data_IF_454289653637
#
_entry.id   IF_454289653637
#
_cell.length_a   1.000
_cell.length_b   1.000
_cell.length_c   1.000
_cell.angle_alpha   90.00
_cell.angle_beta   90.00
_cell.angle_gamma   90.00
#
_symmetry.space_group_name_H-M   'P 1'
#
loop_
_entity.id
_entity.type
_entity.pdbx_description
1 polymer ?
#
# COMPACT_ATOMS: atom_id res chain seq x y z
N UNK A 1 -21.58 -10.87 -59.95
CA UNK A 1 -22.13 -12.01 -59.60
C UNK A 1 -20.45 -12.71 -58.97
N UNK A 2 -20.33 -12.10 -57.71
CA UNK A 2 -19.08 -12.67 -56.88
C UNK A 2 -19.29 -13.28 -55.54
N UNK A 3 -19.14 -14.15 -55.53
CA UNK A 3 -19.78 -15.33 -54.03
C UNK A 3 -18.02 -15.39 -53.36
N UNK A 4 -18.65 -13.77 -52.35
CA UNK A 4 -17.56 -13.88 -51.08
C UNK A 4 -17.67 -15.16 -50.20
N UNK A 5 -16.92 -16.22 -50.12
CA UNK A 5 -17.15 -17.71 -49.27
C UNK A 5 -16.16 -16.94 -47.80
N UNK A 6 -17.27 -17.24 -46.72
CA UNK A 6 -16.56 -16.92 -45.61
C UNK A 6 -16.63 -18.37 -44.97
N UNK A 7 -14.80 -18.46 -44.73
CA UNK A 7 -14.29 -19.70 -44.01
C UNK A 7 -14.20 -19.91 -42.78
N UNK A 8 -15.29 -20.46 -42.12
CA UNK A 8 -15.49 -20.39 -40.91
C UNK A 8 -14.35 -20.83 -39.96
N UNK A 9 -13.74 -20.20 -38.84
CA UNK A 9 -12.57 -20.46 -37.95
C UNK A 9 -12.96 -21.05 -36.78
N UNK A 10 -13.00 -22.60 -37.02
CA UNK A 10 -13.37 -23.39 -35.40
C UNK A 10 -12.15 -23.01 -34.85
N UNK A 11 -12.35 -21.67 -33.89
CA UNK A 11 -11.87 -21.55 -32.44
C UNK A 11 -12.36 -22.66 -31.61
N UNK A 12 -11.37 -23.98 -31.26
CA UNK A 12 -11.39 -25.10 -30.33
C UNK A 12 -10.37 -24.78 -29.66
N UNK A 13 -10.80 -23.23 -28.90
CA UNK A 13 -10.15 -23.71 -27.23
C UNK A 13 -10.40 -23.84 -26.46
N UNK A 14 -10.68 -25.34 -26.37
CA UNK A 14 -11.44 -25.82 -24.93
C UNK A 14 -10.33 -25.42 -24.07
N UNK A 15 -10.38 -24.67 -23.23
CA UNK A 15 -10.01 -24.43 -22.07
C UNK A 15 -10.07 -25.21 -21.27
N UNK A 16 -8.99 -26.45 -20.91
CA UNK A 16 -8.57 -27.76 -20.57
C UNK A 16 -9.50 -27.43 -18.36
N UNK A 17 -10.23 -28.00 -18.51
CA UNK A 17 -11.08 -27.99 -16.59
C UNK A 17 -9.73 -27.75 -15.48
N UNK A 18 -9.42 -26.30 -14.62
CA UNK A 18 -8.43 -26.74 -14.00
C UNK A 18 -8.96 -28.14 -13.15
N UNK A 19 -6.98 -28.58 -12.99
CA UNK A 19 -7.36 -30.05 -12.22
C UNK A 19 -7.80 -30.09 -11.01
N UNK A 20 -8.22 -30.80 -10.13
CA UNK A 20 -8.74 -31.44 -8.65
C UNK A 20 -7.83 -31.30 -7.91
N UNK A 21 -8.32 -30.40 -7.00
CA UNK A 21 -7.30 -30.35 -5.88
C UNK A 21 -6.48 -31.86 -5.17
N UNK A 22 -7.34 -33.12 -5.38
CA UNK A 22 -6.52 -33.89 -5.48
C UNK A 22 -5.70 -34.76 -6.60
N UNK A 23 -5.84 -34.06 -7.50
CA UNK A 23 -4.44 -34.37 -8.64
C UNK A 23 -3.38 -33.23 -7.88
N UNK A 24 -3.70 -32.02 -7.81
CA UNK A 24 -2.95 -31.06 -8.10
C UNK A 24 -1.31 -31.92 -6.33
N UNK A 25 -2.09 -32.42 -5.48
CA UNK A 25 -1.11 -33.18 -4.35
C UNK A 25 0.00 -34.51 -4.99
N UNK A 26 -0.72 -35.02 -6.21
CA UNK A 26 -0.11 -36.28 -6.99
C UNK A 26 1.19 -35.54 -7.62
N UNK A 27 1.26 -33.59 -8.03
CA UNK A 27 2.20 -33.65 -9.07
C UNK A 27 3.04 -32.93 -8.49
N UNK A 28 3.26 -32.57 -7.44
CA UNK A 28 4.34 -31.62 -6.60
C UNK A 28 4.63 -31.81 -5.49
N UNK A 29 6.26 -32.49 -5.57
CA UNK A 29 6.64 -33.08 -4.96
C UNK A 29 6.87 -32.09 -3.04
N UNK A 30 7.20 -30.65 -3.57
CA UNK A 30 7.04 -29.84 -2.44
C UNK A 30 5.84 -29.69 -1.39
N UNK A 31 4.61 -30.33 -1.97
CA UNK A 31 3.15 -29.98 -1.35
C UNK A 31 3.37 -31.54 -0.73
N UNK A 32 3.96 -32.15 -0.35
CA UNK A 32 4.15 -33.42 0.54
C UNK A 32 5.23 -33.44 1.89
N UNK A 33 5.82 -32.14 1.10
CA UNK A 33 7.24 -32.12 2.59
C UNK A 33 6.43 -31.31 3.83
N UNK A 34 6.95 -32.31 5.16
CA UNK A 34 6.84 -31.80 6.40
C UNK A 34 7.18 -29.96 6.25
N UNK A 35 6.38 -29.31 7.25
CA UNK A 35 6.45 -28.32 7.28
C UNK A 35 8.08 -27.68 7.60
N UNK A 36 8.19 -28.41 8.50
CA UNK A 36 9.64 -28.00 9.14
C UNK A 36 10.86 -28.51 7.78
N UNK A 37 10.47 -29.04 7.39
CA UNK A 37 11.40 -29.38 5.94
C UNK A 37 11.63 -27.84 4.93
N UNK A 38 10.41 -27.10 4.66
CA UNK A 38 9.92 -26.35 3.65
C UNK A 38 10.51 -25.26 4.60
N UNK A 39 10.12 -24.81 6.56
CA UNK A 39 10.81 -24.26 6.78
C UNK A 39 12.27 -24.28 6.78
N UNK A 40 13.03 -25.06 6.66
CA UNK A 40 14.64 -25.18 6.46
C UNK A 40 14.85 -24.78 5.14
N UNK A 41 14.59 -25.17 3.89
CA UNK A 41 14.44 -24.46 2.72
C UNK A 41 14.57 -23.15 2.42
N UNK A 42 13.69 -22.54 3.34
CA UNK A 42 13.13 -21.07 3.23
C UNK A 42 14.19 -20.35 4.05
N UNK A 43 14.50 -20.99 4.91
CA UNK A 43 15.53 -20.31 6.18
C UNK A 43 16.92 -20.33 5.18
N UNK A 44 17.62 -21.51 4.73
CA UNK A 44 18.43 -21.35 3.96
C UNK A 44 18.44 -20.56 2.63
N UNK A 45 16.95 -20.21 1.91
CA UNK A 45 17.23 -18.93 1.16
C UNK A 45 17.49 -17.64 1.42
N UNK A 46 16.81 -17.10 3.13
CA UNK A 46 17.52 -16.15 3.59
C UNK A 46 18.90 -15.75 3.95
N UNK A 47 19.52 -16.61 4.43
CA UNK A 47 21.15 -16.89 4.66
C UNK A 47 21.67 -16.77 3.32
N UNK A 48 21.47 -16.58 2.04
CA UNK A 48 22.02 -16.02 0.91
C UNK A 48 22.40 -14.77 1.12
N UNK A 49 23.95 -14.29 0.69
CA UNK A 49 23.98 -12.66 1.19
C UNK A 49 23.96 -11.86 -0.33
N UNK A 50 22.79 -12.13 -0.48
CA UNK A 50 21.90 -11.55 -1.75
C UNK A 50 21.34 -9.96 -0.94
N UNK A 51 21.56 -9.06 -2.06
CA UNK A 51 20.90 -7.61 -1.26
C UNK A 51 19.40 -7.25 -1.18
N UNK A 52 18.81 -8.56 -1.49
CA UNK A 52 17.19 -8.91 -1.14
C UNK A 52 16.85 -10.22 -0.87
N UNK A 53 15.95 -10.38 0.16
CA UNK A 53 15.20 -11.36 0.70
C UNK A 53 14.28 -11.22 -0.10
N UNK A 54 14.42 -13.13 -0.64
CA UNK A 54 13.38 -13.65 -1.56
C UNK A 54 12.09 -13.52 -1.26
N UNK A 55 11.83 -12.98 -0.05
CA UNK A 55 10.37 -12.83 0.51
C UNK A 55 10.23 -11.59 0.91
N UNK A 56 11.32 -10.48 0.58
CA UNK A 56 10.66 -8.80 0.40
C UNK A 56 10.60 -8.42 -0.94
N UNK A 57 9.47 -7.64 -1.04
CA UNK A 57 9.21 -6.91 -1.93
C UNK A 57 9.85 -5.84 -2.23
N UNK A 58 10.02 -5.88 -3.81
CA UNK A 58 10.80 -4.96 -4.31
C UNK A 58 9.74 -4.51 -5.99
N UNK A 59 9.18 -3.61 -5.62
CA UNK A 59 8.51 -3.17 -6.68
C UNK A 59 7.50 -4.22 -7.02
N UNK A 60 7.77 -5.14 -6.91
CA UNK A 60 6.87 -6.46 -7.53
C UNK A 60 6.62 -7.48 -6.58
N UNK A 61 5.25 -8.10 -6.61
CA UNK A 61 5.87 -9.55 -6.04
C UNK A 61 6.85 -10.46 -5.94
N UNK A 62 7.57 -11.30 -5.54
CA UNK A 62 8.87 -11.86 -5.38
C UNK A 62 8.23 -12.75 -6.08
N UNK A 63 8.86 -13.31 -7.21
CA UNK A 63 9.49 -14.56 -8.36
C UNK A 63 8.89 -15.61 -7.39
N UNK A 64 9.33 -16.07 -5.97
CA UNK A 64 8.92 -17.19 -4.87
C UNK A 64 8.02 -16.89 -4.95
N UNK A 65 6.92 -16.50 -4.52
CA UNK A 65 5.58 -16.41 -3.98
C UNK A 65 4.36 -16.69 -5.33
N UNK A 66 5.14 -15.74 -6.27
CA UNK A 66 4.20 -15.97 -7.58
C UNK A 66 4.25 -17.54 -8.26
N UNK A 67 5.72 -18.04 -7.76
CA UNK A 67 5.45 -19.59 -8.56
C UNK A 67 4.85 -20.58 -7.51
N UNK A 68 4.94 -20.35 -6.40
CA UNK A 68 3.95 -20.92 -5.13
C UNK A 68 2.28 -20.96 -5.15
N UNK A 69 2.12 -20.12 -5.65
CA UNK A 69 0.51 -19.88 -5.77
C UNK A 69 -0.54 -20.96 -6.36
N UNK A 70 0.00 -21.41 -7.16
CA UNK A 70 -0.61 -22.93 -7.34
C UNK A 70 -0.51 -23.87 -6.41
N UNK A 71 0.56 -23.96 -5.50
CA UNK A 71 0.37 -24.97 -4.16
C UNK A 71 0.24 -24.38 -3.00
N UNK A 72 -0.85 -24.91 -2.59
CA UNK A 72 -1.95 -24.31 -1.91
C UNK A 72 -0.89 -24.23 -0.15
N UNK A 73 -0.53 -25.49 -0.03
CA UNK A 73 0.31 -25.34 1.37
C UNK A 73 1.35 -24.83 1.24
N UNK A 74 2.52 -24.88 0.34
CA UNK A 74 3.54 -24.50 0.09
C UNK A 74 3.38 -22.71 0.05
N UNK A 75 2.31 -21.96 -0.68
CA UNK A 75 1.74 -21.36 -0.70
C UNK A 75 1.22 -20.36 0.56
N UNK A 76 0.37 -20.62 1.67
CA UNK A 76 0.07 -20.64 2.47
C UNK A 76 1.46 -20.27 3.68
N UNK A 77 2.71 -21.22 3.38
CA UNK A 77 3.76 -21.02 4.22
C UNK A 77 4.89 -19.89 4.00
N UNK A 78 4.93 -19.62 2.37
CA UNK A 78 5.66 -18.70 1.91
C UNK A 78 4.93 -17.06 2.12
N UNK A 79 3.40 -17.34 2.03
CA UNK A 79 2.98 -15.94 2.58
C UNK A 79 2.75 -15.72 3.84
N UNK A 80 3.38 -16.63 4.72
CA UNK A 80 3.78 -15.85 5.95
C UNK A 80 5.00 -15.07 6.56
N UNK A 81 6.07 -15.84 5.82
CA UNK A 81 7.40 -15.14 5.90
C UNK A 81 6.92 -13.79 4.29
N UNK A 82 6.29 -13.64 3.59
CA UNK A 82 6.38 -12.60 2.78
C UNK A 82 5.09 -11.53 3.35
N UNK A 83 4.70 -11.86 4.36
CA UNK A 83 3.65 -10.92 5.32
C UNK A 83 5.44 -10.39 6.62
N UNK A 84 5.95 -11.45 7.15
CA UNK A 84 7.14 -10.65 7.61
C UNK A 84 7.83 -9.76 6.92
N UNK A 85 8.13 -10.26 5.74
CA UNK A 85 8.98 -9.03 5.29
C UNK A 85 8.53 -7.66 4.74
N UNK A 86 7.45 -8.20 3.82
CA UNK A 86 6.51 -7.09 3.02
C UNK A 86 5.16 -6.45 3.99
N UNK A 87 4.84 -6.19 4.59
CA UNK A 87 3.38 -6.17 5.66
C UNK A 87 3.44 -4.65 5.20
N UNK A 88 4.68 -4.10 5.44
CA UNK A 88 4.49 -2.53 4.50
C UNK A 88 5.16 -2.04 3.33
N UNK A 89 4.24 -1.23 2.83
CA UNK A 89 4.88 -0.47 1.77
C UNK A 89 5.38 0.85 2.06
N UNK A 90 6.56 1.13 0.79
CA UNK A 90 7.06 2.51 1.15
C UNK A 90 7.11 3.28 -0.04
N UNK A 91 5.64 4.11 0.11
CA UNK A 91 5.55 5.01 -1.31
C UNK A 91 6.78 6.15 -0.96
N UNK A 92 7.40 6.41 -2.21
CA UNK A 92 8.07 7.79 -2.20
C UNK A 92 8.17 7.82 -4.33
N UNK A 93 9.44 8.71 -3.88
CA UNK A 93 9.44 9.54 -5.73
C UNK A 93 9.87 7.76 -6.27
N UNK A 94 11.01 7.14 -5.77
CA UNK A 94 11.84 6.40 -6.61
C UNK A 94 11.10 4.74 -6.94
N UNK A 95 9.96 4.56 -5.76
CA UNK A 95 9.33 3.59 -5.44
C UNK A 95 7.89 3.18 -5.99
N UNK A 96 8.08 2.60 -7.48
CA UNK A 96 6.77 2.44 -8.35
C UNK A 96 6.01 1.23 -7.89
N UNK A 97 5.08 1.43 -6.75
CA UNK A 97 3.77 0.42 -6.39
C UNK A 97 2.78 0.25 -7.56
N UNK A 98 3.07 -1.08 -8.16
CA UNK A 98 1.90 -1.75 -8.82
C UNK A 98 1.18 -2.81 -7.98
N UNK A 99 -0.21 -2.52 -7.77
CA UNK A 99 -0.56 -3.63 -6.42
C UNK A 99 -1.57 -4.61 -7.81
N UNK A 100 -1.29 -4.52 -9.04
CA UNK A 100 -2.53 -5.00 -9.98
C UNK A 100 -1.89 -6.56 -10.09
N UNK A 101 -1.06 -7.05 -10.00
CA UNK A 101 -0.52 -8.59 -10.17
C UNK A 101 -1.11 -8.87 -8.73
N UNK A 102 -0.91 -8.29 -7.34
CA UNK A 102 -1.15 -9.09 -6.36
C UNK A 102 -2.76 -10.29 -6.14
N UNK A 103 -2.63 -11.04 -5.30
CA UNK A 103 -4.24 -11.77 -5.60
C UNK A 103 -4.52 -11.20 -3.87
N UNK A 104 -5.89 -11.71 -3.81
CA UNK A 104 -6.65 -11.53 -2.19
C UNK A 104 -5.66 -11.10 -1.13
N UNK A 105 -4.99 -12.27 -1.31
CA UNK A 105 -4.51 -13.25 0.10
C UNK A 105 -2.61 -12.42 0.22
N UNK A 106 -2.24 -12.51 -0.86
CA UNK A 106 -1.15 -11.25 -0.61
C UNK A 106 -1.07 -9.71 -0.56
N UNK A 107 -2.66 -9.25 -0.95
CA UNK A 107 -2.75 -8.20 -0.43
C UNK A 107 -3.27 -7.78 1.38
N UNK A 108 -4.06 -8.93 0.98
CA UNK A 108 -3.98 -9.07 2.89
C UNK A 108 -2.78 -9.10 3.90
N UNK A 109 -2.09 -9.66 2.95
CA UNK A 109 -0.48 -9.22 3.98
C UNK A 109 -0.19 -7.77 4.28
N UNK A 110 -0.51 -6.99 3.59
CA UNK A 110 -0.20 -5.48 3.77
C UNK A 110 -1.22 -4.92 4.39
N UNK A 111 -0.12 -4.34 5.97
CA UNK A 111 -0.99 -4.36 7.22
C UNK A 111 -0.63 -2.52 7.39
N UNK A 112 0.20 -1.88 6.86
CA UNK A 112 0.61 -1.06 6.53
C UNK A 112 1.26 -0.31 5.43
N UNK A 113 1.18 0.80 5.27
CA UNK A 113 1.30 2.35 4.13
C UNK A 113 2.26 3.46 4.88
N UNK A 114 3.02 3.95 4.39
CA UNK A 114 4.25 4.69 4.62
C UNK A 114 4.19 5.50 3.29
N UNK A 115 4.05 6.71 3.32
CA UNK A 115 3.84 7.72 2.37
C UNK A 115 4.98 8.77 2.13
N UNK A 116 5.67 9.04 1.49
CA UNK A 116 6.41 10.25 1.30
C UNK A 116 6.42 10.95 0.34
N UNK A 117 5.69 11.84 0.75
CA UNK A 117 4.75 12.93 -0.54
C UNK A 117 5.49 14.38 -0.84
N UNK A 118 6.57 14.56 0.06
CA UNK A 118 7.50 15.58 -0.88
C UNK A 118 7.42 15.66 -2.02
N UNK A 119 7.99 14.13 -2.84
CA UNK A 119 8.37 13.64 -4.11
C UNK A 119 6.83 14.09 -5.14
N UNK A 120 5.40 13.52 -4.60
CA UNK A 120 4.25 13.58 -5.05
C UNK A 120 3.97 15.37 -5.50
N UNK A 121 4.63 16.23 -4.13
CA UNK A 121 4.15 17.31 -4.29
C UNK A 121 5.47 17.81 -5.12
N UNK A 122 6.68 17.50 -5.46
CA UNK A 122 7.59 18.26 -6.19
C UNK A 122 7.07 17.70 -7.89
N UNK A 123 6.55 16.41 -8.16
CA UNK A 123 6.07 15.94 -9.66
C UNK A 123 4.81 16.93 -9.99
N UNK A 124 3.95 16.60 -8.73
CA UNK A 124 2.70 17.49 -9.51
C UNK A 124 2.95 18.91 -9.58
N UNK A 125 4.12 19.37 -8.95
CA UNK A 125 3.78 20.92 -8.41
C UNK A 125 5.06 21.32 -10.18
N UNK A 126 5.65 20.52 -11.32
CA UNK A 126 6.54 20.90 -11.84
C UNK A 126 5.93 21.93 -13.09
N UNK A 127 5.22 22.63 -12.97
CA UNK A 127 4.87 23.69 -13.80
C UNK A 127 3.57 24.60 -12.99
N UNK A 128 4.15 26.32 -12.65
CA UNK A 128 3.16 27.13 -12.53
C UNK A 128 2.23 27.22 -13.81
N UNK A 129 2.24 26.75 -14.75
CA UNK A 129 1.53 26.99 -16.03
C UNK A 129 0.65 25.81 -15.78
N UNK A 130 0.59 24.32 -15.12
CA UNK A 130 -0.40 23.47 -15.64
C UNK A 130 -1.80 23.32 -14.59
N UNK A 131 -2.94 23.78 -15.15
CA UNK A 131 -4.14 23.53 -13.75
C UNK A 131 -4.20 22.06 -13.69
N UNK A 132 -3.64 21.31 -14.26
CA UNK A 132 -3.92 19.87 -14.22
C UNK A 132 -2.62 19.46 -12.78
N UNK A 133 -1.37 20.30 -12.49
CA UNK A 133 -0.65 20.15 -11.15
C UNK A 133 -1.50 20.76 -9.71
N UNK A 134 -2.91 20.96 -9.82
CA UNK A 134 -3.33 20.85 -8.66
C UNK A 134 -3.43 19.54 -8.18
N UNK A 135 -2.88 19.71 -6.43
CA UNK A 135 -3.02 18.42 -5.82
C UNK A 135 -4.79 18.10 -5.67
N UNK A 136 -5.36 17.00 -6.99
CA UNK A 136 -6.48 16.45 -6.63
C UNK A 136 -6.52 15.53 -6.34
N UNK A 137 -7.39 14.20 -5.72
CA UNK A 137 -7.27 13.36 -5.59
C UNK A 137 -6.77 12.24 -6.75
N UNK A 138 -5.16 11.97 -5.76
CA UNK A 138 -4.81 10.96 -6.35
C UNK A 138 -5.12 9.44 -7.06
N UNK A 139 -5.86 9.54 -7.98
CA UNK A 139 -6.75 8.46 -9.16
C UNK A 139 -6.03 6.88 -9.09
N UNK A 140 -3.98 7.53 -9.47
CA UNK A 140 -3.63 6.70 -9.36
C UNK A 140 -3.28 5.77 -8.48
N UNK A 141 -2.98 6.68 -7.19
CA UNK A 141 -2.83 6.15 -5.60
C UNK A 141 -4.36 5.60 -5.20
N UNK A 142 -5.32 6.26 -5.35
CA UNK A 142 -6.50 5.85 -4.17
C UNK A 142 -6.85 4.01 -4.95
N UNK A 143 -7.06 4.03 -6.08
CA UNK A 143 -7.32 2.72 -7.04
C UNK A 143 -6.52 1.22 -6.71
N UNK A 144 -5.17 1.42 -6.48
CA UNK A 144 -4.63 0.74 -5.56
C UNK A 144 -5.01 -0.07 -4.26
N UNK A 145 -5.30 1.32 -3.45
CA UNK A 145 -5.45 0.98 -2.07
C UNK A 145 -6.67 0.62 -2.16
N UNK A 146 -7.86 0.46 -2.77
CA UNK A 146 -9.62 0.43 -2.46
C UNK A 146 -9.55 -1.50 -2.24
N UNK A 147 -7.85 -2.22 -3.07
CA UNK A 147 -8.17 -3.45 -3.19
C UNK A 147 -7.36 -3.73 -1.49
N UNK A 148 -6.67 -3.12 -1.06
CA UNK A 148 -5.77 -3.33 0.17
C UNK A 148 -6.45 -3.39 1.61
N UNK A 149 -7.45 -4.20 1.55
CA UNK A 149 -8.53 -4.50 2.79
C UNK A 149 -8.23 -4.61 4.04
N UNK A 150 -6.97 -4.76 4.27
CA UNK A 150 -6.39 -5.14 5.43
C UNK A 150 -5.27 -3.86 5.66
N UNK A 151 -5.66 -3.11 5.09
CA UNK A 151 -4.33 -1.64 5.34
C UNK A 151 -5.06 -0.97 6.77
N UNK A 152 -4.29 -1.16 7.74
CA UNK A 152 -4.37 -0.83 9.14
C UNK A 152 -3.79 0.06 9.54
N UNK A 153 -2.63 0.95 9.08
CA UNK A 153 -1.52 1.49 9.47
C UNK A 153 -1.07 2.62 8.29
N UNK A 154 -1.08 3.74 8.50
CA UNK A 154 -0.77 4.72 7.42
C UNK A 154 -0.01 6.04 8.03
N UNK A 155 1.06 5.65 7.58
CA UNK A 155 2.05 7.23 7.99
C UNK A 155 1.90 7.97 6.70
N UNK A 156 1.65 8.99 6.82
CA UNK A 156 1.68 10.64 5.85
C UNK A 156 3.08 11.32 6.35
N UNK A 157 4.12 11.11 6.09
CA UNK A 157 5.48 12.50 5.99
C UNK A 157 5.74 13.25 4.54
N UNK A 158 5.98 14.34 5.04
CA UNK A 158 6.51 15.72 4.30
C UNK A 158 7.95 15.67 4.63
N UNK A 159 8.40 15.65 3.75
CA UNK A 159 9.94 15.86 3.67
C UNK A 159 10.10 17.11 3.36
N UNK A 160 10.44 18.29 4.14
CA UNK A 160 10.59 19.85 4.58
C UNK A 160 11.84 20.22 3.86
N UNK A 161 12.94 19.45 4.04
CA UNK A 161 13.72 20.03 3.45
C UNK A 161 14.24 20.76 2.20
N UNK A 162 13.21 20.31 1.39
CA UNK A 162 13.39 20.84 -0.34
C UNK A 162 12.60 22.41 0.00
N UNK A 163 12.00 22.24 1.18
CA UNK A 163 11.20 23.86 0.75
C UNK A 163 9.98 24.22 0.35
N UNK A 164 8.97 23.46 1.00
CA UNK A 164 7.52 23.16 0.62
C UNK A 164 7.34 24.48 0.97
N UNK A 165 6.26 24.84 0.30
CA UNK A 165 5.38 26.21 0.00
C UNK A 165 4.50 26.33 0.94
N UNK A 166 3.93 27.24 1.17
CA UNK A 166 2.66 27.45 2.77
C UNK A 166 1.73 26.94 2.20
N UNK A 167 0.75 27.13 0.58
CA UNK A 167 -0.13 27.03 0.00
C UNK A 167 -0.19 25.43 -0.04
N UNK A 168 1.12 24.73 -0.70
CA UNK A 168 0.83 23.21 -0.50
C UNK A 168 0.53 22.67 1.00
N UNK A 169 0.94 23.33 2.08
CA UNK A 169 0.37 22.69 3.29
C UNK A 169 -1.01 22.83 3.54
N UNK A 170 -1.37 23.56 3.30
CA UNK A 170 -3.13 24.11 3.11
C UNK A 170 -3.74 22.73 2.38
N UNK A 171 -3.17 22.17 1.22
CA UNK A 171 -3.90 21.65 0.04
C UNK A 171 -3.78 20.23 1.00
N UNK A 172 -2.15 20.08 0.93
CA UNK A 172 -2.36 18.52 1.69
C UNK A 172 -2.99 18.59 2.92
N UNK A 173 -3.36 19.24 3.85
CA UNK A 173 -4.29 18.99 4.68
C UNK A 173 -5.49 19.06 4.72
N UNK A 174 -5.91 19.67 3.36
CA UNK A 174 -7.27 19.92 3.11
C UNK A 174 -7.52 18.21 2.18
N UNK A 175 -6.75 17.65 1.82
CA UNK A 175 -6.86 16.70 0.47
C UNK A 175 -6.28 15.10 0.54
N UNK A 176 -5.89 15.21 1.92
CA UNK A 176 -4.77 13.93 2.67
C UNK A 176 -6.24 13.34 3.30
N UNK A 177 -7.37 13.48 3.32
CA UNK A 177 -8.42 12.91 4.05
C UNK A 177 -9.19 11.59 3.16
N UNK A 178 -8.93 12.16 1.60
CA UNK A 178 -9.31 11.93 0.61
C UNK A 178 -8.65 10.41 0.20
N UNK A 179 -7.24 10.40 0.47
CA UNK A 179 -6.62 9.39 -0.01
C UNK A 179 -7.00 8.15 1.23
N UNK A 180 -7.69 8.42 2.10
CA UNK A 180 -7.78 7.36 3.92
C UNK A 180 -9.02 6.56 3.11
N UNK A 181 -9.91 7.09 1.72
CA UNK A 181 -11.00 6.66 1.45
C UNK A 181 -11.33 5.05 1.06
N UNK A 182 -10.20 4.58 1.00
CA UNK A 182 -10.28 2.58 0.83
C UNK A 182 -9.57 2.23 1.88
N UNK A 183 -9.38 2.55 3.51
CA UNK A 183 -8.24 2.09 4.21
C UNK A 183 -9.95 2.09 5.16
N UNK A 184 -10.50 0.63 4.97
CA UNK A 184 -12.02 0.79 5.93
C UNK A 184 -11.30 -0.02 7.07
N UNK A 185 -9.84 -0.67 7.70
CA UNK A 185 -9.42 -1.44 8.24
C UNK A 185 -8.75 -0.25 9.26
N UNK A 186 -8.37 0.86 8.63
CA UNK A 186 -7.62 1.64 9.62
C UNK A 186 -8.14 2.05 11.21
N UNK A 187 -6.75 1.48 11.77
CA UNK A 187 -6.72 1.52 13.03
C UNK A 187 -5.43 3.05 13.36
N UNK A 188 -4.79 2.87 12.77
CA UNK A 188 -3.64 3.79 13.04
C UNK A 188 -3.28 4.91 11.81
N UNK A 189 -3.13 6.20 12.06
CA UNK A 189 -2.92 7.09 11.18
C UNK A 189 -1.95 8.06 11.97
N UNK A 190 -0.66 7.74 11.59
CA UNK A 190 0.47 9.15 11.48
C UNK A 190 0.33 10.15 10.50
N UNK A 191 0.49 11.23 11.16
CA UNK A 191 0.66 12.44 9.82
C UNK A 191 1.24 13.33 10.67
N UNK A 192 2.76 13.85 9.69
CA UNK A 192 3.87 14.50 9.59
C UNK A 192 3.47 16.32 9.54
N UNK A 193 2.41 17.24 10.01
CA UNK A 193 2.17 18.25 9.41
C UNK A 193 3.11 19.21 9.82
N UNK A 194 3.67 20.29 8.78
CA UNK A 194 4.71 21.29 9.43
C UNK A 194 3.86 22.28 10.07
N UNK A 195 4.49 22.94 11.07
CA UNK A 195 3.58 23.93 11.86
C UNK A 195 4.32 25.45 11.73
N UNK A 196 5.07 25.78 10.62
CA UNK A 196 5.72 27.17 10.38
C UNK A 196 4.82 28.29 10.31
N UNK A 197 4.85 29.08 11.18
CA UNK A 197 3.92 30.47 11.50
C UNK A 197 2.90 29.89 11.89
N UNK A 198 1.98 28.94 12.09
CA UNK A 198 0.58 28.92 12.56
C UNK A 198 0.51 28.74 14.43
N UNK A 199 -0.36 29.79 14.78
CA UNK A 199 -0.14 29.86 16.03
C UNK A 199 -1.52 28.83 16.76
N UNK A 200 -1.34 28.47 18.28
CA UNK A 200 -1.71 27.45 18.61
C UNK A 200 -3.51 27.48 18.80
N UNK A 201 -3.79 28.44 18.43
CA UNK A 201 -5.63 28.53 17.75
C UNK A 201 -5.59 28.02 16.58
N UNK A 202 -5.00 28.47 15.62
CA UNK A 202 -5.25 27.60 14.46
C UNK A 202 -4.75 26.65 14.53
N UNK A 203 -3.72 25.74 14.73
CA UNK A 203 -3.59 24.53 15.16
C UNK A 203 -4.35 23.56 15.59
N UNK A 204 -5.28 24.15 16.55
CA UNK A 204 -6.87 23.48 17.06
C UNK A 204 -7.43 23.72 16.64
N UNK A 205 -7.78 24.22 15.87
CA UNK A 205 -8.65 24.35 14.42
C UNK A 205 -8.51 23.29 13.62
N UNK A 206 -7.20 23.56 12.79
CA UNK A 206 -7.05 22.62 11.76
C UNK A 206 -7.44 21.35 12.30
N UNK A 207 -6.71 20.79 13.80
CA UNK A 207 -7.05 19.73 14.13
C UNK A 207 -8.22 18.88 14.44
N UNK A 208 -9.05 19.74 14.83
CA UNK A 208 -10.49 19.18 14.75
C UNK A 208 -11.58 19.31 13.40
N UNK A 209 -10.64 20.12 12.53
CA UNK A 209 -11.10 20.05 11.15
C UNK A 209 -10.85 18.81 10.90
N UNK A 210 -9.69 17.94 10.82
CA UNK A 210 -8.97 16.99 10.52
C UNK A 210 -10.04 15.87 11.02
N UNK A 211 -9.63 15.99 12.38
CA UNK A 211 -10.52 14.70 13.18
C UNK A 211 -11.54 14.58 12.21
N UNK A 212 -13.05 15.35 11.99
CA UNK A 212 -13.88 15.41 11.64
C UNK A 212 -13.95 14.97 10.26
N UNK A 213 -12.83 15.29 9.10
CA UNK A 213 -12.96 14.43 8.01
C UNK A 213 -12.71 13.39 8.06
N UNK A 214 -11.56 12.66 8.60
CA UNK A 214 -11.37 11.34 9.31
C UNK A 214 -12.21 10.39 9.90
N UNK A 215 -12.59 11.05 9.97
CA UNK A 215 -14.07 10.37 10.71
C UNK A 215 -15.78 10.08 9.83
N UNK A 216 -15.60 11.12 8.93
CA UNK A 216 -16.42 10.84 7.83
C UNK A 216 -16.28 10.00 6.80
N UNK A 217 -14.66 9.87 6.63
CA UNK A 217 -14.66 9.02 5.43
C UNK A 217 -13.85 7.61 6.03
N UNK A 218 -13.35 7.54 7.10
CA UNK A 218 -12.92 6.27 7.69
C UNK A 218 -14.53 5.39 8.20
N UNK A 219 -15.40 6.33 8.72
CA UNK A 219 -16.63 5.70 9.98
C UNK A 219 -16.14 5.55 11.17
N UNK A 220 -14.60 5.67 11.56
CA UNK A 220 -14.26 5.23 12.47
C UNK A 220 -14.34 6.55 13.91
N UNK A 221 -15.04 6.37 14.93
CA UNK A 221 -14.69 7.41 15.98
C UNK A 221 -13.09 7.02 16.50
N UNK A 222 -12.51 8.24 17.17
CA UNK A 222 -10.98 8.22 17.52
C UNK A 222 -10.66 8.96 18.58
N UNK A 223 -9.83 8.58 18.73
CA UNK A 223 -8.74 9.20 20.21
C UNK A 223 -7.56 9.96 19.45
N UNK A 224 -7.42 11.50 19.86
CA UNK A 224 -6.15 11.61 19.20
C UNK A 224 -5.60 11.64 20.52
N UNK A 225 -4.06 11.39 19.96
CA UNK A 225 -3.33 10.51 21.46
C UNK A 225 -2.01 12.02 21.43
N UNK A 226 -1.26 12.25 20.45
CA UNK A 226 -0.45 13.07 20.92
C UNK A 226 0.32 13.48 19.62
N UNK A 227 0.55 14.84 19.99
CA UNK A 227 2.25 15.46 19.30
C UNK A 227 3.73 15.07 19.58
N UNK A 228 3.81 14.24 18.57
CA UNK A 228 5.05 13.49 19.45
C UNK A 228 6.50 14.48 18.66
N UNK A 229 6.62 15.47 19.56
CA UNK A 229 7.77 16.51 19.17
C UNK A 229 7.79 16.80 18.16
N UNK A 230 8.84 18.62 18.57
CA UNK A 230 9.31 19.02 16.95
C UNK A 230 10.81 18.37 16.37
N UNK A 231 10.72 17.93 15.60
CA UNK A 231 11.96 17.80 14.91
C UNK A 231 12.81 19.03 14.87
N UNK A 232 13.62 19.17 15.50
CA UNK A 232 14.58 19.93 15.50
C UNK A 232 15.46 21.08 14.32
N UNK A 233 14.86 20.23 13.34
CA UNK A 233 15.68 20.54 11.93
C UNK A 233 14.11 20.99 11.04
N UNK A 234 13.09 20.27 11.12
CA UNK A 234 12.02 20.04 10.05
C UNK A 234 10.39 20.93 10.23
N UNK A 235 10.56 21.53 11.40
CA UNK A 235 9.28 22.64 12.03
C UNK A 235 8.11 22.07 11.72
N UNK A 236 8.13 20.72 12.03
CA UNK A 236 7.10 19.69 11.66
C UNK A 236 6.20 19.32 13.29
N UNK A 237 5.07 18.86 13.59
CA UNK A 237 4.52 18.20 14.62
C UNK A 237 4.02 16.86 14.16
N UNK A 238 4.04 15.71 14.24
CA UNK A 238 4.14 14.43 14.38
C UNK A 238 2.56 14.20 15.11
N UNK A 239 1.33 14.00 14.17
CA UNK A 239 0.15 13.73 14.78
C UNK A 239 -0.40 12.37 14.48
N UNK A 240 -0.46 11.63 16.19
CA UNK A 240 -1.37 10.08 15.40
C UNK A 240 -2.69 10.09 16.27
N UNK A 241 -3.74 9.64 14.98
CA UNK A 241 -5.02 9.28 15.18
C UNK A 241 -5.33 7.56 15.39
N UNK A 242 -5.89 7.29 16.35
CA UNK A 242 -6.13 5.80 16.47
C UNK A 242 -7.20 5.61 16.87
N UNK A 243 -7.85 4.46 15.99
CA UNK A 243 -9.25 4.03 16.20
C UNK A 243 -9.77 3.56 17.43
N UNK A 244 -11.15 3.76 17.63
CA UNK A 244 -11.45 3.65 19.23
C UNK A 244 -11.22 1.98 19.51
N UNK A 245 -11.10 1.36 20.31
CA UNK A 245 -11.02 -0.05 20.58
C UNK A 245 -12.39 -0.63 20.17
N UNK A 246 -12.48 -1.53 19.26
CA UNK A 246 -13.84 -2.15 19.19
C UNK A 246 -14.70 -1.40 17.86
N UNK A 247 -14.43 -0.50 17.12
CA UNK A 247 -14.72 -0.59 15.94
C UNK A 247 -14.22 -1.00 14.53
#
# INVERSE_FOLDING_TARGET
MSHNNLGAVQSDNEAAAPPSPSEILKVFPWERLPTEIRDKIFDNLEDEPLYESYFKRNGSVPALVVALRSLQLSYEHVLQRFAENSSAIVINEWTSFDLSDMSQKELDTIVKAEMELSSIVHWVWGSPYDPESQIGKPTWYTKQFLRATNLREVHLSLNLEYGVHQFDMVQFITEFPYWLEGCKALTKLTVEIPIVNVDESDRRRVLDGLMTRIHKKTGRTSLFIEVVGQKWHEMAEVWIWEAAPGT
#
